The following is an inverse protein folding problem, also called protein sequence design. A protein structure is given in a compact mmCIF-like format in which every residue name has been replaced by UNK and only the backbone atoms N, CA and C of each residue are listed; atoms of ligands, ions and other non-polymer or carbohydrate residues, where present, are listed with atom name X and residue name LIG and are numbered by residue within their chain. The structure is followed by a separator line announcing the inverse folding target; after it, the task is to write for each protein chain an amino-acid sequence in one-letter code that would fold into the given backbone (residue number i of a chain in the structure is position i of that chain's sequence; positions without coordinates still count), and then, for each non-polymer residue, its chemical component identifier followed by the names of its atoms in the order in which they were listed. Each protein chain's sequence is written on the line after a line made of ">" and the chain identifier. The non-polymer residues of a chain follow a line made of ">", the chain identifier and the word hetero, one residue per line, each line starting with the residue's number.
data_IF_770059522883
#
_entry.id   IF_770059522883
#
_cell.length_a   1.000
_cell.length_b   1.000
_cell.length_c   1.000
_cell.angle_alpha   90.00
_cell.angle_beta   90.00
_cell.angle_gamma   90.00
#
_symmetry.space_group_name_H-M   'P 1'
#
loop_
_entity.id
_entity.type
_entity.pdbx_description
1 polymer ?
#
# COMPACT_ATOMS: atom_id res chain seq x y z
N UNK A 1 -7.90 32.95 52.74
CA UNK A 1 -6.49 31.63 52.62
C UNK A 1 -6.52 32.32 51.02
N UNK A 2 -5.31 32.79 51.12
CA UNK A 2 -3.88 32.86 49.89
C UNK A 2 -3.15 32.03 50.12
N UNK A 3 -3.07 30.48 49.64
CA UNK A 3 -1.96 29.78 49.50
C UNK A 3 -1.39 29.64 48.38
N UNK A 4 -1.80 28.78 47.27
CA UNK A 4 -1.79 27.89 45.92
C UNK A 4 -0.69 28.85 45.66
N UNK A 5 -0.67 30.36 45.29
CA UNK A 5 0.35 30.86 44.11
C UNK A 5 -0.14 31.00 42.94
N UNK A 6 -1.65 30.33 43.10
CA UNK A 6 -2.79 30.83 41.69
C UNK A 6 -2.68 32.51 41.17
N UNK A 7 -3.25 32.92 40.75
CA UNK A 7 -4.05 33.89 39.97
C UNK A 7 -5.28 33.66 38.94
N UNK A 8 -6.22 34.43 39.07
CA UNK A 8 -7.55 34.71 37.91
C UNK A 8 -6.39 34.28 36.48
N UNK A 9 -7.14 34.35 35.69
CA UNK A 9 -7.46 33.67 34.21
C UNK A 9 -7.64 35.59 33.72
N UNK A 10 -6.58 36.30 32.94
CA UNK A 10 -7.15 37.34 32.28
C UNK A 10 -7.11 37.06 30.75
N UNK A 11 -7.93 37.87 30.12
CA UNK A 11 -7.73 38.02 28.51
C UNK A 11 -6.53 37.83 27.82
N UNK A 12 -5.59 38.43 28.11
CA UNK A 12 -4.38 38.70 27.69
C UNK A 12 -3.72 36.75 27.74
N UNK A 13 -3.70 36.00 28.99
CA UNK A 13 -3.35 34.59 29.53
C UNK A 13 -4.32 33.62 28.30
N UNK A 14 -5.56 34.14 27.71
CA UNK A 14 -6.50 33.56 27.03
C UNK A 14 -5.62 33.70 25.67
N UNK A 15 -5.23 34.56 25.14
CA UNK A 15 -5.38 34.92 23.84
C UNK A 15 -3.84 34.51 23.86
N UNK A 16 -2.65 34.61 24.84
CA UNK A 16 -1.63 33.88 24.74
C UNK A 16 -1.37 32.34 24.95
N UNK A 17 -2.64 31.73 26.03
CA UNK A 17 -3.16 30.14 25.84
C UNK A 17 -3.43 29.30 24.05
N UNK A 18 -3.95 30.69 23.77
CA UNK A 18 -4.87 29.79 22.39
C UNK A 18 -3.68 29.92 21.23
N UNK A 19 -2.60 31.28 21.80
CA UNK A 19 -1.36 31.30 20.44
C UNK A 19 -0.24 30.05 20.73
N UNK A 20 -0.16 29.59 22.07
CA UNK A 20 0.66 28.50 22.26
C UNK A 20 -0.46 27.26 21.93
N UNK A 21 -1.07 26.97 22.39
CA UNK A 21 -1.71 25.52 21.74
C UNK A 21 -2.17 25.43 20.28
N UNK A 22 -2.23 26.53 19.68
CA UNK A 22 -2.34 26.24 18.11
C UNK A 22 -0.71 26.23 17.23
N UNK A 23 0.52 27.01 18.04
CA UNK A 23 1.45 26.83 17.18
C UNK A 23 1.88 25.17 17.76
N UNK A 24 2.01 25.11 19.08
CA UNK A 24 2.66 23.62 19.68
C UNK A 24 2.03 22.47 19.93
N UNK A 25 0.64 22.67 19.91
CA UNK A 25 -0.04 21.22 20.26
C UNK A 25 -0.92 20.97 19.48
N UNK A 26 -2.10 21.65 18.77
CA UNK A 26 -2.94 21.35 17.92
C UNK A 26 -1.79 20.95 16.49
N UNK A 27 -0.46 20.97 16.26
CA UNK A 27 -0.08 20.88 14.85
C UNK A 27 0.14 18.85 15.34
N UNK A 28 0.50 18.68 16.80
CA UNK A 28 1.25 17.30 16.73
C UNK A 28 0.07 16.58 17.37
N UNK A 29 -1.16 16.98 17.92
CA UNK A 29 -2.20 16.45 19.04
C UNK A 29 -3.29 16.33 18.50
N UNK A 30 -4.37 15.56 17.58
CA UNK A 30 -4.84 15.33 16.64
C UNK A 30 -6.57 15.33 17.58
N UNK A 31 -6.38 14.32 18.98
CA UNK A 31 -7.14 14.15 19.83
C UNK A 31 -7.74 15.20 21.06
N UNK A 32 -8.90 15.65 20.79
CA UNK A 32 -9.24 17.04 21.61
C UNK A 32 -8.99 16.81 23.36
N UNK A 33 -9.25 15.94 23.57
CA UNK A 33 -9.31 15.32 25.14
C UNK A 33 -7.56 15.63 25.36
N UNK A 34 -6.76 14.99 24.67
CA UNK A 34 -5.05 15.39 24.91
C UNK A 34 -5.11 16.73 24.91
N UNK A 35 -5.25 17.43 23.79
CA UNK A 35 -5.04 19.00 23.93
C UNK A 35 -5.85 19.78 25.21
N UNK A 36 -6.86 19.44 25.41
CA UNK A 36 -7.59 19.71 26.73
C UNK A 36 -6.98 19.60 27.99
N UNK A 37 -6.50 17.98 28.02
CA UNK A 37 -5.33 18.07 28.99
C UNK A 37 -3.88 18.40 29.02
N UNK A 38 -3.34 18.96 27.53
CA UNK A 38 -2.26 19.82 27.59
C UNK A 38 -2.29 21.27 28.21
N UNK A 39 -3.95 22.00 27.74
CA UNK A 39 -4.24 23.02 28.53
C UNK A 39 -3.99 23.63 29.59
N UNK A 40 -4.97 22.34 30.35
CA UNK A 40 -5.21 22.51 31.51
C UNK A 40 -3.67 22.05 32.77
N UNK A 41 -2.64 21.50 31.67
CA UNK A 41 -1.35 21.43 32.34
C UNK A 41 -0.41 23.16 32.07
N UNK A 42 -0.50 23.73 31.25
CA UNK A 42 -0.29 24.74 30.83
C UNK A 42 -0.67 25.98 31.93
N UNK A 43 -1.87 25.69 32.09
CA UNK A 43 -2.69 27.05 33.19
C UNK A 43 -1.87 26.49 34.18
N UNK A 44 -1.93 25.21 34.75
CA UNK A 44 -0.78 24.70 36.38
C UNK A 44 0.34 25.46 36.52
N UNK A 45 1.29 25.30 35.07
CA UNK A 45 2.32 25.34 34.96
C UNK A 45 2.97 27.29 35.50
N UNK A 46 1.70 27.70 34.79
CA UNK A 46 1.88 29.34 34.56
C UNK A 46 1.19 29.83 35.66
N UNK A 47 0.72 29.15 36.93
CA UNK A 47 -0.36 29.40 37.82
C UNK A 47 -1.40 30.02 37.81
N UNK A 48 -2.01 29.91 37.12
CA UNK A 48 -3.17 30.28 36.08
C UNK A 48 -4.36 29.23 36.77
N UNK A 49 -5.57 30.21 37.73
CA UNK A 49 -6.66 29.34 37.47
C UNK A 49 -7.28 28.87 36.41
N UNK A 50 -7.36 27.81 35.81
CA UNK A 50 -8.29 27.44 35.37
C UNK A 50 -10.03 28.14 34.89
N UNK A 51 -10.22 28.41 33.88
CA UNK A 51 -11.65 29.35 34.00
C UNK A 51 -12.71 27.66 33.61
N UNK A 52 -13.66 28.56 34.00
CA UNK A 52 -14.53 27.29 33.84
C UNK A 52 -14.91 26.69 32.16
N UNK A 53 -15.47 25.34 32.36
CA UNK A 53 -15.45 24.43 31.20
C UNK A 53 -15.90 25.22 29.45
N UNK A 54 -16.98 25.59 29.97
CA UNK A 54 -17.38 26.71 28.65
C UNK A 54 -16.43 27.21 28.00
N UNK A 55 -15.27 27.84 28.71
CA UNK A 55 -14.17 28.90 28.10
C UNK A 55 -13.12 27.92 27.95
N UNK A 56 -12.73 26.83 28.57
CA UNK A 56 -11.65 26.15 27.92
C UNK A 56 -12.38 25.68 26.83
N UNK A 57 -13.67 25.42 26.21
CA UNK A 57 -13.81 24.70 25.34
C UNK A 57 -13.82 25.57 24.14
N UNK A 58 -14.01 27.13 24.19
CA UNK A 58 -13.79 28.34 23.16
C UNK A 58 -12.26 28.66 23.36
N UNK A 59 -11.32 28.75 24.00
CA UNK A 59 -10.04 28.15 24.02
C UNK A 59 -9.43 27.15 22.67
N UNK A 60 -9.76 26.01 23.29
CA UNK A 60 -9.53 24.90 22.48
C UNK A 60 -10.07 25.18 20.87
N UNK A 61 -11.25 25.40 20.38
CA UNK A 61 -12.07 25.82 19.23
C UNK A 61 -11.38 26.88 18.66
N UNK A 62 -10.73 28.20 19.38
CA UNK A 62 -10.12 29.33 18.70
C UNK A 62 -8.66 29.23 18.36
N UNK A 63 -8.32 28.06 19.69
CA UNK A 63 -6.72 28.03 19.11
C UNK A 63 -6.49 27.24 17.76
N UNK A 64 -7.18 25.76 17.54
CA UNK A 64 -7.60 24.92 16.58
C UNK A 64 -8.22 25.87 15.24
N UNK A 65 -9.11 26.30 15.02
CA UNK A 65 -9.42 27.48 14.35
C UNK A 65 -8.18 28.29 13.65
N UNK A 66 -7.14 28.84 14.64
CA UNK A 66 -5.97 29.56 14.28
C UNK A 66 -5.35 28.33 14.00
N UNK A 67 -4.89 27.44 14.03
CA UNK A 67 -3.71 26.28 13.63
C UNK A 67 -4.47 25.77 12.57
N UNK A 68 -5.74 25.58 12.12
CA UNK A 68 -6.20 25.04 10.42
C UNK A 68 -5.82 26.34 9.97
N UNK A 69 -6.11 27.53 9.89
CA UNK A 69 -5.87 28.54 9.23
C UNK A 69 -4.46 28.77 8.54
N UNK A 70 -3.73 28.43 9.47
CA UNK A 70 -1.89 28.37 9.34
C UNK A 70 -1.54 27.73 8.70
N UNK A 71 -2.01 26.42 8.83
CA UNK A 71 -1.71 24.58 8.13
C UNK A 71 -2.08 24.74 6.56
N UNK A 72 -3.58 25.67 6.28
CA UNK A 72 -4.23 25.79 5.19
C UNK A 72 -3.40 26.78 4.27
N UNK A 73 -3.02 27.83 4.66
CA UNK A 73 -2.16 28.86 3.93
C UNK A 73 -0.88 28.51 3.87
N UNK A 74 -0.10 27.46 4.83
CA UNK A 74 0.63 26.96 4.52
C UNK A 74 1.41 25.94 2.95
N UNK A 75 0.18 25.17 3.13
CA UNK A 75 -0.24 24.15 2.31
C UNK A 75 -0.03 24.94 1.04
N UNK A 76 -0.99 25.88 0.95
CA UNK A 76 -1.30 26.55 -0.02
C UNK A 76 -0.07 27.45 -1.05
N UNK A 77 0.76 28.03 -0.02
CA UNK A 77 1.81 28.59 -0.25
C UNK A 77 2.70 28.07 -0.84
N UNK A 78 2.90 26.79 -0.75
CA UNK A 78 3.42 25.50 -0.92
C UNK A 78 3.12 25.09 -2.22
N UNK A 79 1.89 25.07 -2.77
CA UNK A 79 1.42 24.46 -3.95
C UNK A 79 1.54 25.31 -4.99
N UNK A 80 1.85 26.81 -4.71
CA UNK A 80 1.82 27.60 -5.90
C UNK A 80 -0.14 27.82 -6.18
N UNK A 81 0.36 28.71 -7.66
CA UNK A 81 -1.07 29.11 -8.36
C UNK A 81 -1.62 27.78 -9.13
N UNK A 82 -0.79 27.19 -9.79
CA UNK A 82 -0.60 25.86 -10.78
C UNK A 82 -1.52 24.88 -10.10
N UNK A 83 -0.62 24.89 -8.93
CA UNK A 83 -1.14 23.54 -8.35
C UNK A 83 -2.68 23.46 -7.52
N UNK A 84 -2.89 24.85 -7.15
CA UNK A 84 -4.08 25.27 -6.55
C UNK A 84 -5.24 25.10 -7.61
N UNK A 85 -4.86 25.99 -8.89
CA UNK A 85 -5.88 25.51 -9.98
C UNK A 85 -6.02 24.36 -10.29
N UNK A 86 -5.27 23.43 -10.62
CA UNK A 86 -5.73 22.12 -10.77
C UNK A 86 -5.90 21.45 -9.93
N UNK A 87 -6.14 21.20 -8.24
CA UNK A 87 -7.17 20.91 -7.69
C UNK A 87 -8.15 21.23 -7.56
N UNK A 88 -8.18 22.61 -7.63
CA UNK A 88 -9.99 23.22 -7.86
C UNK A 88 -10.29 22.77 -9.22
N UNK A 89 -10.09 22.40 -10.06
CA UNK A 89 -10.43 21.31 -11.07
C UNK A 89 -10.92 20.63 -11.48
N UNK A 90 -10.86 19.37 -9.86
CA UNK A 90 -11.23 18.10 -9.71
C UNK A 90 -12.81 18.35 -9.27
N UNK A 91 -12.76 19.31 -8.72
CA UNK A 91 -14.60 19.72 -7.75
C UNK A 91 -15.34 20.63 -8.61
N UNK A 92 -14.99 21.33 -9.84
CA UNK A 92 -15.73 22.27 -10.64
C UNK A 92 -17.12 21.60 -11.35
N UNK A 93 -17.83 22.71 -11.46
CA UNK A 93 -18.92 21.83 -11.63
C UNK A 93 -19.15 21.72 -13.30
N UNK A 94 -18.66 22.61 -14.08
CA UNK A 94 -18.58 22.39 -15.66
C UNK A 94 -17.18 21.30 -16.17
N UNK A 95 -16.42 20.96 -14.94
CA UNK A 95 -15.81 19.96 -15.13
C UNK A 95 -16.34 18.09 -14.75
N UNK A 96 -16.54 17.93 -15.65
CA UNK A 96 -16.74 16.16 -15.36
C UNK A 96 -15.93 15.44 -15.48
N UNK A 97 -14.53 15.98 -16.51
CA UNK A 97 -13.13 15.38 -16.43
C UNK A 97 -12.28 15.06 -15.44
N UNK A 98 -12.74 16.53 -14.16
CA UNK A 98 -12.23 16.40 -13.18
C UNK A 98 -12.75 15.81 -11.92
N UNK A 99 -14.05 15.75 -12.14
CA UNK A 99 -15.40 14.96 -11.08
C UNK A 99 -14.84 13.85 -11.24
N UNK A 100 -15.01 13.00 -12.24
CA UNK A 100 -14.86 11.27 -13.00
C UNK A 100 -12.91 11.07 -12.69
N UNK A 101 -12.22 11.92 -11.97
CA UNK A 101 -10.86 11.70 -11.87
C UNK A 101 -10.83 11.54 -10.45
N UNK A 102 -11.48 12.47 -9.93
CA UNK A 102 -11.72 12.73 -8.08
C UNK A 102 -12.26 11.61 -7.64
N UNK A 103 -13.32 10.93 -8.19
CA UNK A 103 -14.21 10.04 -8.41
C UNK A 103 -13.17 9.07 -8.11
N UNK A 104 -12.05 8.67 -9.37
CA UNK A 104 -11.54 7.15 -9.84
C UNK A 104 -10.04 7.06 -8.83
N UNK A 105 -9.89 8.27 -8.14
CA UNK A 105 -8.97 8.75 -6.85
C UNK A 105 -9.53 7.95 -5.62
N UNK A 106 -10.30 7.91 -5.62
CA UNK A 106 -10.86 7.69 -3.87
C UNK A 106 -11.76 6.01 -4.33
N UNK A 107 -11.23 5.85 -5.36
CA UNK A 107 -11.93 3.66 -5.42
C UNK A 107 -10.81 3.37 -5.33
N UNK A 108 -10.98 2.11 -4.09
CA UNK A 108 -9.65 1.43 -4.04
C UNK A 108 -9.53 0.71 -5.74
N UNK A 109 -7.84 -0.51 -5.42
CA UNK A 109 -7.55 -0.53 -6.23
C UNK A 109 -8.61 -1.68 -6.98
N UNK A 110 -8.54 -2.16 -7.88
CA UNK A 110 -9.72 -3.61 -8.54
C UNK A 110 -9.29 -4.37 -8.13
N UNK A 111 -9.73 -5.66 -7.97
CA UNK A 111 -9.89 -7.20 -8.08
C UNK A 111 -8.51 -7.86 -9.45
N UNK A 112 -7.96 -8.50 -8.61
CA UNK A 112 -6.77 -8.93 -9.57
C UNK A 112 -6.80 -9.32 -10.94
N UNK A 113 -6.85 -8.49 -11.94
CA UNK A 113 -6.94 -8.79 -13.27
C UNK A 113 -6.01 -8.31 -13.93
N UNK A 114 -5.40 -8.72 -15.30
CA UNK A 114 -4.51 -7.98 -15.88
C UNK A 114 -4.99 -6.96 -16.38
N UNK A 115 -6.01 -6.22 -16.66
CA UNK A 115 -6.82 -5.10 -16.85
C UNK A 115 -6.55 -4.12 -15.23
N UNK A 116 -6.45 -4.49 -13.91
CA UNK A 116 -6.48 -3.84 -13.01
C UNK A 116 -4.76 -3.22 -12.83
N UNK A 117 -3.57 -3.13 -13.29
CA UNK A 117 -2.28 -2.69 -13.02
C UNK A 117 -2.45 -1.97 -14.50
N UNK A 118 -2.69 -1.64 -15.78
CA UNK A 118 -3.08 -0.71 -16.36
C UNK A 118 -3.77 0.55 -16.09
N UNK A 119 -4.85 -0.09 -15.62
CA UNK A 119 -5.94 1.12 -14.87
C UNK A 119 -5.10 2.11 -13.98
N UNK A 120 -4.78 1.00 -12.82
CA UNK A 120 -4.00 1.67 -11.47
C UNK A 120 -2.71 2.80 -12.27
N UNK A 121 -2.34 2.54 -13.37
CA UNK A 121 -1.22 3.18 -14.33
C UNK A 121 -1.87 4.67 -14.41
N UNK A 122 -2.61 4.33 -15.29
CA UNK A 122 -3.56 5.47 -16.04
C UNK A 122 -3.71 6.66 -14.66
N UNK A 123 -4.40 6.20 -13.65
CA UNK A 123 -4.32 7.11 -12.50
C UNK A 123 -3.29 7.71 -11.74
N UNK A 124 -2.60 6.88 -11.52
CA UNK A 124 -1.21 7.00 -10.53
C UNK A 124 -0.77 8.16 -12.02
N UNK A 125 -0.53 8.37 -13.13
CA UNK A 125 0.22 9.27 -13.98
C UNK A 125 -0.80 10.76 -13.73
N UNK A 126 -2.22 10.36 -13.95
CA UNK A 126 -3.57 11.52 -13.81
C UNK A 126 -3.36 11.98 -12.66
N UNK A 127 -2.96 11.32 -11.06
CA UNK A 127 -2.70 12.24 -10.36
C UNK A 127 -1.22 12.69 -9.99
N UNK A 128 -0.38 12.65 -10.76
CA UNK A 128 1.35 13.21 -11.08
C UNK A 128 1.20 14.08 -11.75
N UNK A 129 0.22 14.27 -12.59
CA UNK A 129 0.05 15.42 -13.74
C UNK A 129 -0.61 16.66 -12.72
N UNK A 130 -0.84 16.18 -11.41
CA UNK A 130 -1.22 18.03 -10.82
C UNK A 130 -0.17 18.44 -10.41
N UNK A 131 0.79 17.60 -10.46
CA UNK A 131 2.38 18.59 -9.94
C UNK A 131 2.61 18.78 -8.57
N UNK A 132 1.96 17.83 -7.53
CA UNK A 132 1.67 18.59 -6.54
C UNK A 132 3.30 18.12 -6.22
N UNK A 133 4.00 19.52 -4.85
CA UNK A 133 5.66 18.68 -4.60
C UNK A 133 5.39 18.01 -3.80
N UNK A 134 6.74 17.12 -4.26
CA UNK A 134 7.25 15.80 -3.28
C UNK A 134 7.17 16.28 -1.97
N UNK A 135 7.95 17.44 -1.51
CA UNK A 135 7.93 17.71 0.28
C UNK A 135 6.85 18.59 0.62
N UNK A 136 5.74 18.53 -0.22
CA UNK A 136 4.36 19.56 0.32
C UNK A 136 4.09 19.20 1.66
N UNK A 137 4.02 17.91 2.59
CA UNK A 137 3.94 18.11 3.84
C UNK A 137 4.83 17.43 4.49
N UNK A 138 5.97 17.79 3.75
CA UNK A 138 7.10 17.43 4.24
C UNK A 138 7.60 17.59 6.20
N UNK A 139 7.13 18.58 6.42
CA UNK A 139 7.13 19.18 8.03
C UNK A 139 5.68 18.39 8.93
N UNK A 140 4.74 18.11 7.91
CA UNK A 140 3.57 17.19 9.14
C UNK A 140 3.63 16.29 9.29
N UNK A 141 3.28 15.56 10.30
CA UNK A 141 3.11 14.69 10.54
C UNK A 141 2.46 13.25 9.61
N UNK A 142 2.40 12.04 9.75
CA UNK A 142 1.64 11.44 8.74
C UNK A 142 -0.11 11.31 9.18
N UNK A 143 0.10 11.03 10.82
CA UNK A 143 -1.44 11.19 11.17
C UNK A 143 -2.31 12.31 10.33
N UNK A 144 -1.74 13.70 11.08
CA UNK A 144 -2.59 14.82 10.58
C UNK A 144 -2.50 14.52 8.96
N UNK A 145 -1.92 14.21 7.57
CA UNK A 145 -2.21 14.15 6.60
C UNK A 145 -3.60 13.13 6.57
N UNK A 146 -3.23 11.85 7.02
CA UNK A 146 -4.07 10.58 7.35
C UNK A 146 -5.58 11.05 7.50
N UNK A 147 -5.82 11.91 8.64
CA UNK A 147 -6.91 12.87 9.11
C UNK A 147 -7.86 13.36 8.25
N UNK A 148 -6.89 14.59 7.60
CA UNK A 148 -6.94 15.58 6.28
C UNK A 148 -7.82 14.80 5.20
N UNK A 149 -6.79 13.40 4.68
CA UNK A 149 -7.13 12.29 3.55
C UNK A 149 -8.65 12.02 3.90
N UNK A 150 -8.62 11.05 5.14
CA UNK A 150 -10.12 10.65 5.82
C UNK A 150 -11.04 11.44 5.96
N UNK A 151 -11.10 12.90 5.94
CA UNK A 151 -11.72 13.44 6.22
C UNK A 151 -12.69 14.11 4.30
N UNK A 152 -11.56 14.40 3.55
CA UNK A 152 -11.70 14.82 2.20
C UNK A 152 -12.17 13.23 0.96
N UNK A 153 -11.81 12.06 1.59
CA UNK A 153 -12.30 10.78 0.94
C UNK A 153 -14.04 10.88 1.20
N UNK A 154 -14.45 10.70 2.16
CA UNK A 154 -16.10 11.17 2.56
C UNK A 154 -16.94 11.88 1.97
N UNK A 155 -16.48 13.19 1.13
CA UNK A 155 -17.05 14.01 1.05
C UNK A 155 -17.11 14.41 -0.39
N UNK A 156 -18.47 14.05 -1.01
CA UNK A 156 -18.81 14.37 -2.25
C UNK A 156 -18.73 16.14 -2.80
N UNK A 157 -18.15 16.06 -4.42
CA UNK A 157 -17.82 17.02 -5.34
C UNK A 157 -18.33 18.41 -4.52
N UNK A 158 -19.71 18.47 -4.36
CA UNK A 158 -20.66 19.56 -3.60
C UNK A 158 -20.06 20.21 -2.33
N UNK A 159 -19.84 19.04 -1.11
CA UNK A 159 -18.95 19.54 -0.08
C UNK A 159 -18.45 20.25 -0.33
N UNK A 160 -17.17 19.89 -0.89
CA UNK A 160 -15.74 20.42 -1.44
C UNK A 160 -16.08 21.85 -1.82
N UNK A 161 -17.27 22.13 -2.29
CA UNK A 161 -17.72 23.15 -3.15
C UNK A 161 -18.57 24.39 -1.69
N UNK A 162 -18.95 23.87 -0.87
CA UNK A 162 -19.85 24.12 0.44
C UNK A 162 -18.48 24.91 1.49
N UNK A 163 -17.03 24.44 1.38
CA UNK A 163 -16.10 24.35 2.53
C UNK A 163 -15.38 25.50 1.50
N UNK A 164 -14.55 26.68 2.40
CA UNK A 164 -14.27 27.45 2.67
C UNK A 164 -12.97 27.22 1.48
N UNK A 165 -12.53 28.00 0.68
CA UNK A 165 -11.24 27.71 -0.63
C UNK A 165 -10.05 27.22 0.35
N UNK A 166 -9.54 27.69 1.22
CA UNK A 166 -8.46 27.21 1.72
C UNK A 166 -8.13 25.70 2.28
N UNK A 167 -9.27 25.57 3.05
CA UNK A 167 -9.86 24.36 3.77
C UNK A 167 -9.83 23.55 2.49
N UNK A 168 -11.06 23.59 1.31
CA UNK A 168 -11.16 22.23 -0.26
C UNK A 168 -9.68 22.26 -0.31
N UNK A 169 -8.67 23.63 -0.67
CA UNK A 169 -7.46 23.43 -1.33
C UNK A 169 -6.77 22.26 -0.51
N UNK A 170 -6.85 22.09 0.34
CA UNK A 170 -5.66 21.49 1.72
C UNK A 170 -6.29 20.25 1.46
N UNK A 171 -7.67 19.88 1.45
CA UNK A 171 -8.48 18.54 1.80
C UNK A 171 -8.00 17.54 -0.11
N UNK A 172 -8.66 18.67 -0.78
CA UNK A 172 -7.98 18.12 -2.11
C UNK A 172 -6.42 17.92 -1.80
N UNK A 173 -5.71 18.12 -2.17
CA UNK A 173 -3.65 18.24 -1.65
C UNK A 173 -3.69 17.26 -0.82
N UNK A 174 -4.16 17.00 0.54
CA UNK A 174 -4.15 15.72 1.24
C UNK A 174 -4.53 14.58 0.95
N UNK A 175 -5.71 14.21 0.20
CA UNK A 175 -6.27 13.54 -0.70
C UNK A 175 -5.17 12.76 -1.31
N UNK A 176 -5.43 13.98 -2.39
CA UNK A 176 -4.14 13.68 -3.85
C UNK A 176 -2.79 13.17 -3.79
N UNK A 177 -1.98 13.96 -2.59
CA UNK A 177 -1.09 13.76 -2.07
C UNK A 177 -0.79 12.21 -1.32
N UNK A 178 -1.52 11.74 -0.66
CA UNK A 178 -1.68 10.25 0.00
C UNK A 178 -1.77 9.50 -1.24
N UNK A 179 -2.68 9.79 -2.13
CA UNK A 179 -3.55 8.93 -3.23
C UNK A 179 -2.23 8.51 -3.97
N UNK A 180 -1.15 9.38 -4.06
CA UNK A 180 0.02 8.91 -4.94
C UNK A 180 0.84 8.10 -4.42
N UNK A 181 0.97 7.48 -3.21
CA UNK A 181 1.84 6.72 -2.35
C UNK A 181 0.89 5.33 -2.81
N UNK A 182 -0.40 6.01 -2.19
CA UNK A 182 -1.29 4.11 -1.82
C UNK A 182 -1.59 3.62 -3.03
N UNK A 183 -1.81 4.85 -4.85
CA UNK A 183 -1.84 3.66 -5.97
C UNK A 183 -0.52 3.27 -6.36
N UNK A 184 0.94 4.05 -5.85
CA UNK A 184 1.78 3.65 -5.84
C UNK A 184 1.92 1.80 -5.32
N UNK A 185 1.52 1.78 -3.96
CA UNK A 185 1.96 0.60 -3.58
C UNK A 185 1.06 -0.42 -3.45
N UNK A 186 -0.01 0.02 -4.42
CA UNK A 186 -1.59 -1.31 -4.74
C UNK A 186 -0.89 -1.67 -5.94
N UNK A 187 -0.03 -0.89 -6.87
CA UNK A 187 0.67 -1.20 -8.14
C UNK A 187 1.82 -2.34 -7.45
N UNK A 188 2.15 -2.06 -6.64
CA UNK A 188 3.54 -3.13 -6.41
C UNK A 188 2.43 -4.31 -5.71
N UNK A 189 1.71 -4.58 -5.18
CA UNK A 189 1.05 -5.35 -4.97
C UNK A 189 0.50 -6.26 -5.81
N UNK A 190 -0.23 -5.35 -7.04
CA UNK A 190 -0.56 -6.11 -8.11
C UNK A 190 0.08 -6.95 -9.17
N UNK A 191 1.49 -6.48 -9.08
CA UNK A 191 2.61 -6.59 -9.87
C UNK A 191 2.79 -8.25 -8.96
N UNK A 192 3.22 -8.12 -7.78
CA UNK A 192 3.34 -9.16 -7.11
C UNK A 192 2.72 -10.22 -7.13
N UNK A 193 1.29 -9.93 -7.15
CA UNK A 193 0.16 -11.16 -7.30
C UNK A 193 0.08 -11.58 -8.66
N UNK A 194 0.02 -10.99 -9.62
CA UNK A 194 0.37 -11.57 -11.23
C UNK A 194 1.65 -12.24 -11.36
N UNK A 195 3.00 -12.12 -10.89
CA UNK A 195 3.92 -12.49 -11.19
C UNK A 195 3.39 -14.28 -10.69
N UNK A 196 3.00 -14.17 -9.33
CA UNK A 196 2.60 -15.37 -8.61
C UNK A 196 1.28 -16.17 -9.16
N UNK A 197 0.41 -15.40 -9.74
CA UNK A 197 -0.53 -16.27 -10.90
C UNK A 197 0.49 -16.66 -12.02
N UNK A 198 1.22 -15.76 -12.73
CA UNK A 198 2.17 -16.13 -14.08
C UNK A 198 2.45 -17.67 -13.72
N UNK A 199 3.24 -17.57 -12.64
CA UNK A 199 4.21 -18.68 -12.06
C UNK A 199 2.98 -19.91 -11.87
N UNK A 200 2.59 -19.82 -10.90
CA UNK A 200 1.39 -20.66 -10.48
C UNK A 200 0.65 -21.73 -12.03
N UNK A 201 0.43 -20.44 -12.88
CA UNK A 201 0.12 -21.16 -13.98
C UNK A 201 1.09 -22.01 -14.90
N UNK A 202 1.99 -21.27 -15.16
CA UNK A 202 2.99 -22.12 -16.09
C UNK A 202 3.18 -23.60 -15.39
N UNK A 203 3.66 -23.69 -13.91
CA UNK A 203 3.64 -24.74 -13.22
C UNK A 203 2.45 -25.57 -13.14
N UNK A 204 1.56 -25.19 -13.19
CA UNK A 204 0.34 -26.43 -13.45
C UNK A 204 0.13 -26.56 -15.24
N UNK A 205 0.34 -25.64 -16.11
CA UNK A 205 0.60 -26.13 -17.39
C UNK A 205 1.64 -27.20 -17.86
N UNK A 206 2.75 -27.22 -17.08
CA UNK A 206 3.85 -28.25 -17.25
C UNK A 206 3.56 -29.29 -16.70
N UNK A 207 2.98 -29.53 -15.43
CA UNK A 207 2.52 -30.37 -15.10
C UNK A 207 1.42 -31.59 -15.73
N UNK A 208 0.53 -30.87 -16.00
CA UNK A 208 -0.58 -31.18 -16.71
C UNK A 208 0.02 -31.89 -17.99
N UNK A 209 1.02 -30.91 -18.74
CA UNK A 209 1.86 -31.65 -20.13
C UNK A 209 2.32 -32.85 -19.59
N UNK A 210 3.07 -33.26 -18.71
CA UNK A 210 3.92 -34.56 -18.10
C UNK A 210 2.81 -35.70 -17.74
N UNK A 211 2.16 -35.23 -16.85
CA UNK A 211 1.15 -36.40 -17.07
C UNK A 211 0.33 -36.58 -17.72
N UNK A 212 0.51 -35.81 -18.83
CA UNK A 212 -0.36 -36.43 -20.52
C UNK A 212 0.48 -37.20 -21.16
N UNK A 213 1.74 -36.51 -21.34
CA UNK A 213 3.27 -37.04 -21.51
C UNK A 213 3.37 -38.91 -21.53
N UNK A 214 3.12 -39.20 -19.94
CA UNK A 214 3.17 -40.34 -18.64
C UNK A 214 2.16 -41.15 -19.23
N UNK A 215 0.88 -40.54 -19.51
CA UNK A 215 -0.38 -41.66 -19.62
C UNK A 215 -0.30 -41.84 -21.32
N UNK A 216 0.12 -41.18 -21.95
CA UNK A 216 0.76 -41.88 -23.38
C UNK A 216 1.90 -42.67 -23.54
N UNK A 217 2.39 -42.71 -22.75
CA UNK A 217 3.55 -44.10 -22.46
C UNK A 217 2.78 -45.26 -21.88
N UNK A 218 1.80 -46.03 -23.25
CA UNK A 218 0.85 -47.00 -22.40
C UNK A 218 1.59 -48.24 -21.95
N UNK A 219 3.20 -48.42 -21.88
CA UNK A 219 3.16 -49.68 -20.76
C UNK A 219 3.67 -49.32 -19.34
N UNK A 220 4.15 -48.09 -18.75
CA UNK A 220 4.92 -47.61 -17.68
C UNK A 220 3.26 -48.41 -16.56
N UNK A 221 2.65 -47.93 -16.84
CA UNK A 221 1.07 -48.08 -15.97
C UNK A 221 1.20 -49.67 -15.68
N UNK A 222 1.47 -50.61 -16.59
CA UNK A 222 1.35 -52.16 -16.19
C UNK A 222 2.74 -52.28 -15.60
N UNK A 223 3.70 -51.59 -15.44
CA UNK A 223 5.00 -52.07 -14.81
C UNK A 223 4.31 -51.95 -13.86
N UNK A 224 4.12 -50.67 -12.87
CA UNK A 224 3.46 -49.91 -12.04
C UNK A 224 2.38 -50.99 -11.13
N UNK A 225 1.67 -51.31 -11.96
CA UNK A 225 0.22 -52.30 -11.20
C UNK A 225 1.17 -53.52 -11.09
N UNK A 226 2.08 -54.83 -11.91
CA UNK A 226 2.76 -55.80 -11.39
C UNK A 226 3.54 -55.62 -10.15
N UNK A 227 4.58 -54.55 -10.40
CA UNK A 227 5.19 -54.48 -9.07
C UNK A 227 4.32 -53.84 -7.51
N UNK A 228 3.16 -53.38 -7.68
CA UNK A 228 2.27 -53.21 -6.48
C UNK A 228 1.39 -54.25 -6.04
N UNK A 229 1.30 -54.80 -7.16
CA UNK A 229 0.61 -56.26 -7.24
C UNK A 229 1.66 -57.13 -6.53
N UNK A 230 2.59 -57.43 -7.12
CA UNK A 230 3.94 -58.80 -6.28
C UNK A 230 4.44 -57.87 -4.95
N UNK A 231 4.29 -56.26 -4.73
CA UNK A 231 5.09 -56.17 -3.29
C UNK A 231 3.43 -56.32 -2.25
N UNK A 232 2.35 -56.49 -2.91
CA UNK A 232 1.09 -56.61 -1.52
C UNK A 232 0.94 -58.35 -1.44
N UNK A 233 1.52 -59.07 -2.55
CA UNK A 233 0.99 -60.72 -2.41
C UNK A 233 1.94 -60.95 -2.13
N UNK A 234 3.42 -60.58 -1.53
CA UNK A 234 4.63 -61.01 -1.03
C UNK A 234 5.54 -60.02 -0.53
N UNK A 235 4.82 -59.68 0.96
CA UNK A 235 5.34 -58.65 1.90
C UNK A 235 6.56 -58.79 2.19
N UNK A 236 6.86 -60.13 2.76
CA UNK A 236 7.75 -60.32 3.70
C UNK A 236 9.10 -61.05 2.76
N UNK A 237 9.04 -61.22 1.33
CA UNK A 237 10.24 -61.61 0.69
C UNK A 237 10.87 -60.56 0.45
N UNK A 238 12.32 -60.92 -0.24
CA UNK A 238 13.26 -59.70 -0.22
C UNK A 238 13.63 -59.53 -1.52
N UNK A 239 13.36 -57.79 -1.92
CA UNK A 239 13.51 -57.56 -3.14
C UNK A 239 13.48 -58.56 -4.32
N UNK A 240 14.89 -58.55 -4.16
CA UNK A 240 15.87 -59.32 -4.95
C UNK A 240 15.05 -60.38 -5.59
N UNK A 241 14.29 -61.36 -4.83
CA UNK A 241 13.38 -62.23 -5.22
C UNK A 241 12.04 -62.14 -5.61
N UNK A 242 11.40 -61.24 -4.83
CA UNK A 242 10.21 -60.61 -5.19
C UNK A 242 10.07 -60.03 -6.41
N UNK A 243 11.04 -58.76 -6.47
CA UNK A 243 10.27 -57.55 -7.66
C UNK A 243 11.55 -57.83 -9.03
N UNK A 244 12.62 -58.42 -8.63
CA UNK A 244 13.51 -58.17 -9.93
C UNK A 244 12.78 -59.16 -10.66
N UNK A 245 12.41 -60.33 -10.44
CA UNK A 245 12.02 -61.42 -11.64
C UNK A 245 10.72 -61.30 -12.38
N UNK A 246 9.93 -60.43 -11.83
CA UNK A 246 8.38 -59.82 -12.35
C UNK A 246 9.07 -58.03 -13.21
N UNK A 247 9.76 -57.54 -12.90
CA UNK A 247 10.50 -56.31 -13.75
C UNK A 247 11.54 -56.31 -12.98
N UNK A 248 12.69 -56.31 -14.60
CA UNK A 248 14.02 -56.78 -14.73
C UNK A 248 14.68 -55.23 -13.75
N UNK A 249 15.85 -55.92 -13.05
CA UNK A 249 16.91 -54.63 -12.45
C UNK A 249 16.84 -53.17 -13.28
N UNK A 250 17.81 -53.78 -14.37
CA UNK A 250 17.71 -52.78 -15.41
C UNK A 250 16.77 -51.62 -15.59
N UNK A 251 15.34 -52.09 -15.97
CA UNK A 251 14.29 -52.10 -16.49
C UNK A 251 14.21 -50.39 -15.15
N UNK A 252 14.32 -51.30 -13.71
CA UNK A 252 13.98 -50.66 -12.48
C UNK A 252 14.64 -49.24 -12.61
N UNK A 253 16.41 -49.32 -12.75
CA UNK A 253 17.38 -48.42 -12.61
C UNK A 253 16.76 -47.74 -13.61
N UNK A 254 16.80 -47.84 -15.23
CA UNK A 254 16.47 -46.82 -16.50
C UNK A 254 15.25 -45.97 -15.83
N UNK A 255 14.59 -46.33 -15.43
CA UNK A 255 12.98 -45.88 -14.62
C UNK A 255 13.10 -45.03 -13.59
N UNK A 256 14.50 -45.43 -12.96
CA UNK A 256 14.67 -44.11 -11.57
C UNK A 256 15.24 -43.05 -12.63
N UNK A 257 16.53 -43.64 -13.46
CA UNK A 257 17.28 -42.26 -14.19
C UNK A 257 16.18 -41.19 -14.54
N UNK A 258 15.29 -42.01 -15.48
CA UNK A 258 14.08 -41.33 -16.04
C UNK A 258 13.52 -40.76 -15.36
N UNK A 259 12.97 -40.59 -14.06
CA UNK A 259 12.57 -40.24 -13.32
C UNK A 259 13.16 -38.55 -13.14
N UNK A 260 14.24 -39.16 -12.78
CA UNK A 260 15.48 -37.84 -11.84
C UNK A 260 15.81 -37.34 -13.29
N UNK A 261 15.24 -37.53 -14.60
CA UNK A 261 15.93 -36.42 -15.41
C UNK A 261 14.31 -35.49 -16.16
N UNK A 262 13.62 -36.44 -15.88
CA UNK A 262 12.31 -36.20 -15.56
C UNK A 262 11.79 -34.90 -15.45
N UNK A 263 12.25 -34.88 -14.16
CA UNK A 263 12.54 -33.86 -12.75
C UNK A 263 13.32 -32.56 -13.28
N UNK A 264 14.47 -32.96 -13.88
CA UNK A 264 15.33 -32.13 -14.51
C UNK A 264 14.64 -31.27 -16.14
N UNK A 265 14.02 -31.53 -16.60
CA UNK A 265 13.60 -31.61 -17.64
C UNK A 265 12.03 -30.90 -17.38
N UNK A 266 11.12 -31.56 -16.54
CA UNK A 266 10.28 -30.01 -15.82
C UNK A 266 10.59 -29.14 -15.00
N UNK A 267 12.12 -28.88 -14.55
CA UNK A 267 12.55 -27.33 -14.42
C UNK A 267 12.93 -26.70 -15.51
N UNK A 268 13.33 -27.47 -16.07
CA UNK A 268 13.59 -26.87 -17.54
C UNK A 268 12.33 -26.34 -18.33
N UNK A 269 11.67 -26.91 -18.54
CA UNK A 269 10.24 -26.88 -19.17
C UNK A 269 9.27 -25.13 -18.49
N UNK A 270 9.36 -25.71 -17.13
CA UNK A 270 8.91 -25.08 -16.55
C UNK A 270 9.76 -23.25 -16.63
N UNK A 271 11.24 -23.17 -16.64
CA UNK A 271 11.54 -22.20 -17.16
C UNK A 271 11.59 -21.46 -18.22
N UNK A 272 11.65 -22.50 -19.49
CA UNK A 272 11.17 -21.94 -20.82
C UNK A 272 9.40 -21.65 -20.40
N UNK A 273 8.73 -22.03 -20.32
CA UNK A 273 7.75 -21.71 -20.48
C UNK A 273 7.23 -20.26 -19.43
N UNK A 274 7.92 -20.04 -18.54
CA UNK A 274 7.78 -18.76 -17.80
C UNK A 274 8.79 -17.69 -18.72
N UNK A 275 10.08 -17.73 -19.01
CA UNK A 275 10.46 -17.37 -20.06
C UNK A 275 9.47 -16.77 -21.28
N UNK A 276 8.65 -17.74 -21.89
CA UNK A 276 7.69 -16.98 -22.94
C UNK A 276 6.39 -16.49 -22.37
N UNK A 277 5.96 -16.37 -21.58
CA UNK A 277 5.03 -15.92 -20.60
C UNK A 277 5.44 -14.48 -19.92
N UNK A 278 6.87 -14.50 -19.66
CA UNK A 278 7.64 -13.25 -19.11
C UNK A 278 7.56 -12.35 -20.77
N UNK A 279 8.26 -12.49 -21.59
CA UNK A 279 8.60 -12.18 -22.47
C UNK A 279 7.35 -11.68 -23.58
N UNK A 280 6.16 -12.31 -23.06
CA UNK A 280 4.81 -11.44 -23.85
C UNK A 280 4.35 -10.75 -22.74
N UNK A 281 4.12 -10.70 -21.92
CA UNK A 281 3.82 -9.44 -20.86
C UNK A 281 4.45 -8.78 -20.47
N UNK A 282 6.39 -8.56 -20.54
CA UNK A 282 6.92 -7.15 -20.77
C UNK A 282 6.86 -6.28 -21.97
N UNK A 283 6.53 -7.43 -23.36
CA UNK A 283 6.25 -6.37 -24.42
C UNK A 283 4.85 -5.88 -24.55
N UNK A 284 3.73 -6.17 -24.06
CA UNK A 284 2.54 -6.03 -23.80
C UNK A 284 2.40 -4.73 -22.82
N UNK A 285 3.07 -4.55 -21.41
CA UNK A 285 3.38 -3.58 -20.62
C UNK A 285 4.04 -2.31 -20.62
N UNK A 286 5.28 -3.17 -21.56
CA UNK A 286 6.52 -2.36 -21.84
C UNK A 286 6.14 -1.37 -22.91
N UNK A 287 5.16 -1.86 -23.57
CA UNK A 287 4.80 -0.75 -24.85
C UNK A 287 4.96 1.11 -24.75
N UNK A 288 5.12 1.46 -23.47
CA UNK A 288 4.87 2.67 -22.86
C UNK A 288 6.08 3.05 -21.98
N UNK A 289 8.02 2.81 -22.47
CA UNK A 289 9.20 2.78 -21.30
C UNK A 289 9.32 4.26 -20.71
N UNK A 290 8.64 5.31 -21.00
CA UNK A 290 8.48 6.65 -20.66
C UNK A 290 7.53 6.64 -18.64
N UNK A 291 7.00 5.50 -18.60
CA UNK A 291 6.13 5.32 -17.40
C UNK A 291 6.48 4.56 -16.63
N UNK A 292 7.56 3.79 -16.36
CA UNK A 292 8.27 2.59 -15.46
C UNK A 292 9.47 3.52 -15.43
N UNK A 293 10.68 4.13 -15.64
CA UNK A 293 11.86 4.65 -15.43
C UNK A 293 10.81 5.70 -14.70
N UNK A 294 10.21 6.15 -14.17
CA UNK A 294 9.50 7.44 -13.59
C UNK A 294 9.12 6.24 -12.45
N UNK A 295 8.30 5.35 -12.23
CA UNK A 295 8.07 4.81 -10.93
C UNK A 295 9.03 4.20 -10.26
N UNK A 296 10.20 3.55 -11.01
CA UNK A 296 11.50 3.15 -10.21
C UNK A 296 12.31 4.36 -9.67
N UNK A 297 12.32 5.48 -10.75
CA UNK A 297 12.91 6.50 -9.60
C UNK A 297 12.29 7.29 -8.78
N UNK A 298 11.26 7.50 -8.81
CA UNK A 298 10.48 7.89 -7.89
C UNK A 298 10.24 6.87 -5.84
N UNK A 299 9.73 5.37 -6.19
CA UNK A 299 10.31 4.49 -5.24
C UNK A 299 11.74 4.38 -4.59
N UNK A 300 12.62 4.72 -5.75
CA UNK A 300 14.20 4.72 -4.65
C UNK A 300 14.75 6.06 -4.19
N UNK A 301 13.68 7.37 -4.27
CA UNK A 301 13.69 8.28 -3.46
C UNK A 301 13.00 9.04 -2.67
N UNK A 302 11.65 8.36 -2.58
CA UNK A 302 10.65 8.17 -1.42
C UNK A 302 10.60 7.18 0.20
N UNK A 303 11.62 6.37 -0.35
CA UNK A 303 11.75 5.11 0.32
C UNK A 303 13.07 4.51 1.30
N UNK A 304 13.55 5.87 1.59
CA UNK A 304 14.95 5.17 2.64
C UNK A 304 14.47 5.02 4.24
N UNK A 305 13.11 5.13 4.47
CA UNK A 305 12.76 5.01 6.27
C UNK A 305 12.07 4.18 6.54
N UNK A 306 11.56 3.47 5.84
CA UNK A 306 10.43 2.24 5.71
C UNK A 306 11.09 0.86 5.71
N UNK A 307 12.16 0.73 5.04
CA UNK A 307 13.05 -0.88 5.32
C UNK A 307 13.77 -0.94 6.37
N UNK A 308 13.92 -0.02 7.44
CA UNK A 308 15.05 0.00 8.44
C UNK A 308 14.18 -0.31 9.72
N UNK A 309 12.83 -0.73 10.09
CA UNK A 309 12.14 -0.97 10.74
C UNK A 309 11.65 -2.69 10.77
N UNK A 310 11.41 -2.81 9.38
CA UNK A 310 10.59 -4.36 8.74
C UNK A 310 11.98 -5.37 8.97
N UNK A 311 13.37 -4.78 8.85
CA UNK A 311 14.58 -5.82 8.69
C UNK A 311 15.43 -6.46 9.76
N UNK A 312 14.61 -5.52 11.44
CA UNK A 312 15.18 -5.86 12.52
C UNK A 312 14.62 -7.21 13.21
N UNK A 313 13.04 -6.97 13.13
CA UNK A 313 12.27 -8.07 13.28
C UNK A 313 12.39 -9.43 12.45
N UNK A 314 13.09 -9.71 11.26
CA UNK A 314 13.16 -10.84 10.84
C UNK A 314 14.75 -11.37 11.27
N UNK A 315 15.92 -11.07 11.84
CA UNK A 315 16.70 -11.19 12.34
C UNK A 315 16.97 -11.83 13.95
N UNK A 316 15.95 -12.12 14.16
CA UNK A 316 15.63 -12.74 15.99
C UNK A 316 15.28 -13.71 16.21
N UNK A 317 15.01 -14.60 14.94
CA UNK A 317 13.82 -15.86 14.97
C UNK A 317 14.51 -16.82 14.61
N UNK A 318 15.61 -17.04 14.61
CA UNK A 318 16.51 -18.31 14.02
C UNK A 318 17.98 -17.99 14.73
N UNK A 319 18.15 -18.73 16.03
CA UNK A 319 19.14 -19.24 16.75
C UNK A 319 18.78 -20.13 17.46
#
# INVERSE_FOLDING_TARGET
>A
MRHSGFRPATLADEEALTGWLAAEVCPVELVEAWQRDALLVEYRARKIEPPGRTRVEKILVAARGRWELAFCAHVIERLGEAGRDRLLSLVAEDNETGTALLAALKRDPGAVGLDSPLTEITKLNDVRRLGLPEALFADCSEKLVAAWRARAIKMYPSDFRDTSADVRITLLAALCWSRQAEITDALVELLVALVHKINTRAERRVEKQLTAELKKVRGKEGILFKLATTAVDKPDEVVRRALFPVVGERTLRELVAEAKANEKVFKAKVRTTLRSSYGSYYRRTCSSPRSYISILCWCSRSWPNRLGRKCSAARTGAA
#
